data_IF_619013129077
#
_entry.id   IF_619013129077
#
_cell.length_a   1.000
_cell.length_b   1.000
_cell.length_c   1.000
_cell.angle_alpha   90.00
_cell.angle_beta   90.00
_cell.angle_gamma   90.00
#
_symmetry.space_group_name_H-M   'P 1'
#
loop_
_entity.id
_entity.type
_entity.pdbx_description
1 polymer ?
#
# COMPACT_ATOMS: atom_id res chain seq x y z
N UNK A 1 11.13 -3.14 7.58
CA UNK A 1 11.18 -4.51 6.88
C UNK A 1 10.60 -5.75 7.51
N UNK A 2 10.21 -6.47 6.71
CA UNK A 2 9.27 -7.68 7.01
C UNK A 2 10.10 -9.01 7.30
N UNK A 3 9.97 -10.21 7.58
CA UNK A 3 11.02 -11.09 8.02
C UNK A 3 9.82 -12.28 8.53
N UNK A 4 10.19 -13.43 7.93
CA UNK A 4 9.20 -14.79 7.91
C UNK A 4 9.64 -15.76 9.29
N UNK A 5 8.51 -15.40 9.96
CA UNK A 5 8.58 -16.05 11.48
C UNK A 5 9.29 -17.21 11.36
N UNK A 6 9.08 -18.37 10.73
CA UNK A 6 9.57 -19.56 10.74
C UNK A 6 11.17 -19.64 9.96
N UNK A 7 11.42 -19.27 8.74
CA UNK A 7 12.81 -19.33 8.67
C UNK A 7 13.41 -18.04 8.67
N UNK A 8 13.22 -17.43 9.40
CA UNK A 8 13.92 -15.87 9.40
C UNK A 8 14.35 -15.45 8.33
N UNK A 9 13.56 -15.58 7.22
CA UNK A 9 14.07 -15.29 6.15
C UNK A 9 13.29 -13.73 5.80
N UNK A 10 14.40 -12.68 5.34
CA UNK A 10 13.99 -11.14 5.60
C UNK A 10 13.35 -11.09 3.90
N UNK A 11 12.32 -11.09 4.03
CA UNK A 11 11.48 -11.11 2.56
C UNK A 11 10.97 -9.54 1.91
N UNK A 12 11.24 -8.80 2.69
CA UNK A 12 10.88 -7.31 2.72
C UNK A 12 11.82 -6.65 3.78
N UNK A 13 12.52 -5.30 2.81
CA UNK A 13 12.93 -4.12 3.50
C UNK A 13 13.30 -3.00 2.30
N UNK A 14 13.01 -1.84 2.83
CA UNK A 14 13.11 -0.23 2.28
C UNK A 14 13.71 0.72 3.31
N UNK A 15 14.01 1.46 2.86
CA UNK A 15 14.30 2.92 3.45
C UNK A 15 13.92 4.02 2.69
N UNK A 16 12.78 5.14 3.53
CA UNK A 16 11.85 5.86 3.46
C UNK A 16 12.55 7.26 4.45
N UNK A 17 11.79 8.36 3.17
CA UNK A 17 12.54 9.32 4.61
C UNK A 17 10.91 9.73 5.27
N UNK A 18 10.16 8.89 5.34
CA UNK A 18 9.08 9.34 6.14
C UNK A 18 8.45 7.80 6.51
N UNK A 19 7.87 7.24 7.37
CA UNK A 19 7.12 6.26 7.99
C UNK A 19 5.64 6.84 7.98
N UNK A 20 4.93 6.03 6.97
CA UNK A 20 3.52 6.03 6.58
C UNK A 20 2.93 4.64 5.75
N UNK A 21 1.90 4.66 6.06
CA UNK A 21 1.17 3.39 5.96
C UNK A 21 1.19 3.02 4.14
N UNK A 22 1.62 3.79 3.22
CA UNK A 22 1.75 3.84 1.99
C UNK A 22 3.47 2.97 1.82
N UNK A 23 4.09 3.30 2.37
CA UNK A 23 5.62 3.28 2.39
C UNK A 23 5.71 1.49 2.69
N UNK A 24 4.92 0.98 3.58
CA UNK A 24 4.93 -0.10 4.32
C UNK A 24 3.95 -1.22 3.09
N UNK A 25 3.08 -0.67 2.58
CA UNK A 25 2.17 -1.46 1.58
C UNK A 25 3.27 -2.11 0.02
N UNK A 26 3.77 -0.71 -0.07
CA UNK A 26 4.70 -0.71 -1.06
C UNK A 26 5.29 -1.64 -0.97
N UNK A 27 6.33 -1.95 0.40
CA UNK A 27 7.12 -3.25 0.91
C UNK A 27 6.54 -4.73 1.09
N UNK A 28 5.11 -4.48 1.59
CA UNK A 28 4.18 -5.84 1.52
C UNK A 28 4.03 -6.43 -0.19
N UNK A 29 3.67 -5.49 -0.93
CA UNK A 29 3.44 -5.88 -2.11
C UNK A 29 4.17 -6.59 -2.69
N UNK A 30 5.74 -5.92 -2.23
CA UNK A 30 7.30 -6.40 -3.32
C UNK A 30 7.24 -7.66 -2.37
N UNK A 31 7.33 -7.65 -1.30
CA UNK A 31 7.26 -9.04 -0.64
C UNK A 31 6.78 -10.53 -1.09
N UNK A 32 5.01 -9.83 -1.26
CA UNK A 32 4.08 -11.20 -1.72
C UNK A 32 4.50 -11.21 -3.08
N UNK A 33 4.75 -10.10 -4.06
CA UNK A 33 5.06 -10.71 -5.36
C UNK A 33 6.17 -11.28 -5.62
N UNK A 34 7.21 -11.88 -4.55
CA UNK A 34 8.47 -12.10 -4.72
C UNK A 34 8.41 -13.83 -4.09
N UNK A 35 7.83 -13.74 -2.80
CA UNK A 35 8.07 -14.88 -1.35
C UNK A 35 6.34 -16.06 -1.61
N UNK A 36 5.11 -14.68 -2.38
CA UNK A 36 4.24 -15.58 -1.83
C UNK A 36 3.12 -14.53 -0.56
N UNK A 37 1.71 -15.10 -0.63
CA UNK A 37 0.97 -14.67 0.25
C UNK A 37 1.05 -15.43 1.69
N UNK A 38 1.36 -14.81 2.88
CA UNK A 38 1.57 -15.19 3.92
C UNK A 38 0.06 -15.91 4.46
N UNK A 39 0.29 -16.44 5.41
CA UNK A 39 -1.22 -16.91 5.76
C UNK A 39 -2.07 -15.75 6.89
N UNK A 40 -0.36 -15.30 7.86
CA UNK A 40 -0.47 -14.54 9.06
C UNK A 40 0.25 -12.75 8.55
N UNK A 41 -0.72 -11.74 8.74
CA UNK A 41 0.94 -10.84 9.12
C UNK A 41 0.81 -10.08 10.69
N UNK A 42 1.94 -10.29 11.13
CA UNK A 42 2.18 -9.68 12.26
C UNK A 42 2.78 -8.48 12.21
N UNK A 43 1.72 -7.38 12.89
CA UNK A 43 2.35 -6.35 12.95
C UNK A 43 2.39 -5.56 15.00
N UNK A 44 2.94 -4.41 14.96
CA UNK A 44 2.76 -3.44 16.29
C UNK A 44 1.48 -2.92 15.73
N UNK A 45 0.69 -2.08 16.73
CA UNK A 45 -0.17 -1.10 16.78
C UNK A 45 0.28 0.55 16.63
N UNK A 46 1.64 0.75 15.78
CA UNK A 46 1.76 2.09 15.29
C UNK A 46 0.56 2.64 14.15
N UNK A 47 0.65 3.76 13.70
CA UNK A 47 -0.19 4.15 12.81
C UNK A 47 -0.39 3.80 11.48
N UNK A 48 1.24 3.69 11.29
CA UNK A 48 1.09 2.92 9.89
C UNK A 48 0.50 1.44 9.72
N UNK A 49 -0.05 0.47 10.68
CA UNK A 49 -0.57 -0.66 10.50
C UNK A 49 -1.46 -0.75 10.99
N UNK A 50 -2.10 -0.22 11.86
CA UNK A 50 -3.66 0.40 12.77
C UNK A 50 -4.27 1.08 12.02
N UNK A 51 -4.53 0.72 10.98
CA UNK A 51 -5.25 1.52 9.54
C UNK A 51 -6.30 0.39 8.86
N UNK A 52 -7.44 1.39 8.41
CA UNK A 52 -8.30 0.22 7.46
C UNK A 52 -8.47 -0.24 6.33
N UNK A 53 -7.32 0.93 5.90
CA UNK A 53 -6.86 -0.16 4.23
C UNK A 53 -5.86 -0.89 4.42
N UNK A 54 -5.00 -1.16 5.33
CA UNK A 54 -4.39 -2.11 5.77
C UNK A 54 -5.20 -3.39 5.67
N UNK A 55 -5.74 -3.02 6.61
CA UNK A 55 -7.11 -4.47 7.20
C UNK A 55 -7.55 -4.55 5.86
N UNK A 56 -8.68 -4.12 5.46
CA UNK A 56 -8.81 -4.33 3.79
C UNK A 56 -7.92 -4.63 2.69
N UNK A 57 -7.27 -4.57 2.34
CA UNK A 57 -5.66 -5.47 1.74
C UNK A 57 -5.88 -7.14 2.36
N UNK A 58 -5.39 -7.03 3.61
CA UNK A 58 -5.28 -8.12 3.85
C UNK A 58 -6.39 -9.05 3.93
N UNK A 59 -7.67 -8.43 4.26
CA UNK A 59 -9.04 -9.13 4.09
C UNK A 59 -9.09 -9.98 2.38
N UNK A 60 -8.78 -8.58 1.65
CA UNK A 60 -8.72 -8.87 -0.22
C UNK A 60 -7.79 -10.21 -0.40
N UNK A 61 -6.46 -10.22 0.66
CA UNK A 61 -5.49 -11.40 0.40
C UNK A 61 -6.04 -12.41 1.05
N UNK A 62 -6.93 -12.50 1.89
CA UNK A 62 -7.10 -13.63 2.57
C UNK A 62 -5.91 -14.33 3.67
N UNK A 63 -5.37 -13.02 4.44
CA UNK A 63 -4.53 -12.56 5.60
C UNK A 63 -4.96 -12.53 6.94
N UNK A 64 -4.42 -13.38 7.69
CA UNK A 64 -4.82 -12.74 8.71
C UNK A 64 -4.06 -11.74 9.47
N UNK A 65 -4.49 -10.44 9.77
CA UNK A 65 -3.79 -9.57 10.69
C UNK A 65 -3.76 -9.70 11.73
N UNK A 66 -2.53 -9.87 12.43
CA UNK A 66 -2.81 -9.76 13.86
C UNK A 66 -1.89 -8.50 14.65
N UNK A 67 -2.43 -7.82 15.70
CA UNK A 67 -1.89 -6.92 16.13
C UNK A 67 -1.21 -7.06 17.50
N UNK A 68 0.43 -6.43 17.90
CA UNK A 68 0.57 -6.87 19.23
C UNK A 68 -0.21 -6.66 20.37
N UNK A 69 0.02 -7.40 21.40
CA UNK A 69 -0.88 -7.12 22.23
C UNK A 69 -0.32 -5.85 23.32
N UNK A 70 -0.86 -5.06 24.06
CA UNK A 70 0.04 -4.00 24.35
C UNK A 70 0.61 -4.48 25.84
N UNK A 71 1.98 -4.20 25.85
CA UNK A 71 2.93 -4.41 26.89
C UNK A 71 3.52 -5.62 26.59
N UNK A 72 2.81 -6.22 25.15
CA UNK A 72 3.59 -7.79 25.22
C UNK A 72 5.28 -7.97 24.48
N UNK A 73 6.17 -7.76 24.99
CA UNK A 73 7.20 -7.28 25.15
C UNK A 73 8.14 -8.55 24.16
N UNK A 74 7.05 -9.77 24.38
CA UNK A 74 8.20 -11.36 23.93
C UNK A 74 7.35 -11.72 22.58
N UNK A 75 6.16 -10.66 22.34
CA UNK A 75 5.90 -11.42 20.84
C UNK A 75 6.71 -10.14 20.01
N UNK A 76 7.39 -9.33 20.65
CA UNK A 76 8.31 -8.54 19.25
C UNK A 76 9.34 -9.11 19.95
N UNK A 77 9.93 -9.59 20.18
CA UNK A 77 11.74 -9.82 20.74
C UNK A 77 11.79 -10.19 19.83
N UNK A 78 11.23 -11.03 18.51
CA UNK A 78 12.06 -11.98 17.26
C UNK A 78 12.71 -10.72 16.38
N UNK A 79 11.79 -9.45 16.38
CA UNK A 79 12.02 -8.29 14.96
C UNK A 79 13.03 -7.51 15.73
N UNK A 80 12.74 -7.16 16.99
CA UNK A 80 13.73 -6.27 17.95
C UNK A 80 15.18 -6.59 18.06
N UNK A 81 14.89 -7.61 17.85
CA UNK A 81 16.57 -8.68 18.02
C UNK A 81 17.30 -8.90 16.73
N UNK A 82 16.23 -8.49 15.48
CA UNK A 82 16.87 -8.58 14.06
C UNK A 82 17.33 -7.55 13.83
N UNK A 83 16.25 -6.13 14.63
CA UNK A 83 16.77 -4.61 14.34
C UNK A 83 18.09 -4.57 15.00
N UNK A 84 18.44 -4.81 16.40
CA UNK A 84 19.40 -4.90 17.02
C UNK A 84 20.30 -5.34 16.26
N UNK A 85 20.54 -6.39 15.65
CA UNK A 85 21.52 -7.18 14.42
C UNK A 85 21.67 -6.30 13.44
N UNK A 86 20.82 -5.82 13.01
CA UNK A 86 20.42 -5.13 11.62
C UNK A 86 21.74 -3.84 12.02
N UNK A 87 21.60 -2.85 13.37
CA UNK A 87 21.68 -1.79 13.76
C UNK A 87 23.84 -2.01 14.08
N UNK A 88 24.26 -3.26 14.70
CA UNK A 88 25.15 -3.43 14.54
C UNK A 88 25.94 -3.83 13.65
N UNK A 89 25.71 -4.99 13.11
CA UNK A 89 26.30 -5.32 11.87
C UNK A 89 26.86 -5.21 10.62
N UNK A 90 25.56 -3.91 10.19
CA UNK A 90 25.80 -2.96 9.14
C UNK A 90 25.41 -1.72 9.35
N UNK A 91 24.20 -1.39 9.99
CA UNK A 91 24.03 0.02 9.87
C UNK A 91 25.21 1.10 10.13
N UNK A 92 26.07 0.49 11.54
CA UNK A 92 27.36 1.15 12.29
C UNK A 92 28.34 0.81 11.58
N UNK A 93 28.44 -0.36 11.00
CA UNK A 93 29.92 -0.23 9.80
C UNK A 93 30.08 0.03 8.68
N UNK A 94 28.61 0.94 8.60
CA UNK A 94 29.07 1.48 7.20
C UNK A 94 29.30 3.16 7.44
N UNK A 95 30.16 4.16 6.02
CA UNK A 95 30.54 4.90 6.19
C UNK A 95 29.47 5.96 5.77
N UNK A 96 28.40 6.25 6.51
CA UNK A 96 27.44 7.01 6.19
C UNK A 96 28.00 8.77 5.37
N UNK A 97 29.02 8.76 5.54
CA UNK A 97 29.28 10.39 4.42
C UNK A 97 29.61 9.82 2.97
N UNK A 98 29.67 8.36 2.66
CA UNK A 98 29.91 8.01 1.50
C UNK A 98 29.00 8.27 0.59
N UNK A 99 27.62 8.25 1.51
CA UNK A 99 25.97 7.53 0.52
C UNK A 99 25.50 9.10 0.32
N UNK A 100 25.30 9.03 -0.79
CA UNK A 100 25.11 10.66 -1.37
C UNK A 100 23.70 10.60 -1.36
N UNK A 101 22.92 8.91 -1.72
CA UNK A 101 21.47 8.95 -2.25
C UNK A 101 20.26 8.07 -0.94
N UNK A 102 19.44 8.40 -1.20
CA UNK A 102 18.24 6.91 -0.45
C UNK A 102 18.71 5.92 -1.50
N UNK A 103 18.55 5.85 -2.48
CA UNK A 103 18.72 4.82 -3.95
C UNK A 103 19.73 3.85 -3.49
N UNK A 104 20.81 4.57 -3.63
CA UNK A 104 22.29 4.16 -3.09
C UNK A 104 22.16 3.50 -1.70
N UNK A 105 21.67 4.10 -0.50
CA UNK A 105 21.27 3.35 0.50
C UNK A 105 20.46 2.21 0.71
N UNK A 106 19.22 2.05 -0.52
CA UNK A 106 18.42 1.07 -0.49
C UNK A 106 19.41 0.04 -1.16
N UNK A 107 20.18 0.34 -2.31
CA UNK A 107 21.22 -1.13 -2.66
C UNK A 107 21.92 -1.65 -1.75
N UNK A 108 22.36 -0.74 -0.85
CA UNK A 108 23.39 -1.41 0.26
C UNK A 108 22.28 -2.39 1.64
N UNK A 109 20.80 -1.69 1.49
CA UNK A 109 20.13 -2.21 2.30
C UNK A 109 19.55 -3.92 1.58
N UNK A 110 19.56 -4.07 0.33
CA UNK A 110 19.46 -4.94 -0.33
C UNK A 110 20.35 -5.95 -0.44
N UNK A 111 21.47 -5.63 -0.84
CA UNK A 111 22.82 -6.57 -0.01
C UNK A 111 23.03 -7.27 0.88
N UNK A 112 22.68 -5.92 2.04
CA UNK A 112 22.37 -6.73 3.33
C UNK A 112 21.76 -7.88 3.32
N UNK A 113 20.07 -7.52 2.81
CA UNK A 113 19.99 -9.05 3.15
C UNK A 113 19.97 -10.20 2.81
N UNK A 114 20.28 -10.11 0.94
CA UNK A 114 20.80 -11.37 0.30
C UNK A 114 21.51 -11.51 1.54
N UNK A 115 23.11 -10.97 1.87
CA UNK A 115 23.82 -11.28 2.93
C UNK A 115 23.30 -12.15 3.84
N UNK A 116 22.53 -11.66 4.39
CA UNK A 116 21.88 -12.18 5.88
C UNK A 116 21.24 -13.57 5.58
N UNK A 117 20.18 -13.52 4.51
CA UNK A 117 19.71 -14.81 3.98
C UNK A 117 20.15 -15.86 3.42
N UNK A 118 21.72 -15.66 2.93
CA UNK A 118 22.15 -16.80 2.38
C UNK A 118 23.43 -17.17 3.48
N UNK A 119 23.80 -16.43 5.27
CA UNK A 119 24.03 -16.65 6.11
C UNK A 119 23.81 -17.74 6.96
N UNK A 120 24.39 -18.56 7.37
CA UNK A 120 24.12 -19.73 8.54
C UNK A 120 23.81 -18.86 9.76
N UNK A 121 22.94 -19.09 10.19
CA UNK A 121 21.86 -18.81 11.30
C UNK A 121 21.83 -19.80 12.45
N UNK A 122 22.41 -19.94 13.26
CA UNK A 122 22.68 -20.89 14.65
C UNK A 122 21.32 -20.87 15.09
N UNK A 123 20.40 -20.30 14.99
CA UNK A 123 19.05 -20.38 16.00
C UNK A 123 18.16 -21.19 15.41
N UNK A 124 18.37 -21.31 14.00
CA UNK A 124 17.38 -22.02 12.83
C UNK A 124 17.90 -23.26 12.60
N UNK A 125 19.94 -23.52 12.87
CA UNK A 125 20.44 -24.54 12.47
C UNK A 125 20.72 -24.56 10.61
N UNK A 126 20.25 -23.77 9.82
CA UNK A 126 20.56 -23.23 8.51
C UNK A 126 20.14 -21.89 8.09
N UNK A 127 21.27 -21.77 6.92
CA UNK A 127 20.45 -20.50 6.29
C UNK A 127 19.03 -20.26 6.00
N UNK A 128 18.74 -18.87 6.64
CA UNK A 128 17.05 -18.21 6.42
C UNK A 128 16.40 -18.90 5.25
N UNK A 129 17.66 -18.55 3.89
CA UNK A 129 16.82 -19.16 3.29
C UNK A 129 16.73 -20.84 2.43
N UNK A 130 17.74 -21.58 2.68
CA UNK A 130 17.41 -22.76 2.83
C UNK A 130 16.44 -23.44 3.48
N UNK A 131 16.02 -22.80 4.77
CA UNK A 131 15.05 -23.18 5.65
C UNK A 131 13.74 -23.16 4.69
N UNK A 132 13.32 -21.33 4.35
CA UNK A 132 12.38 -21.50 3.65
C UNK A 132 11.92 -21.63 2.45
N UNK A 133 13.49 -22.38 1.82
CA UNK A 133 12.62 -23.09 0.34
C UNK A 133 12.65 -24.70 0.72
N UNK A 134 13.44 -25.54 2.22
CA UNK A 134 13.14 -26.67 2.52
C UNK A 134 11.47 -26.66 3.42
N UNK A 135 11.09 -25.53 3.51
CA UNK A 135 9.61 -25.41 4.10
C UNK A 135 8.77 -26.29 3.64
N UNK A 136 7.68 -27.50 4.09
CA UNK A 136 6.40 -28.32 3.75
C UNK A 136 5.45 -27.17 3.50
N UNK A 137 5.62 -26.14 4.02
CA UNK A 137 3.83 -25.44 4.11
C UNK A 137 4.81 -23.79 3.10
N UNK A 138 4.26 -23.71 1.84
CA UNK A 138 4.94 -22.75 1.20
C UNK A 138 3.69 -21.61 0.89
N UNK A 139 4.16 -20.29 1.12
CA UNK A 139 3.21 -19.50 1.37
C UNK A 139 2.21 -19.54 -0.37
N UNK A 140 0.84 -19.07 -0.62
CA UNK A 140 0.19 -19.31 -1.76
C UNK A 140 0.44 -18.15 -2.88
N UNK A 141 0.63 -18.53 -3.97
CA UNK A 141 1.18 -17.49 -4.59
C UNK A 141 -0.45 -16.62 -5.52
N UNK A 142 0.29 -15.64 -5.75
CA UNK A 142 -0.61 -14.10 -6.41
C UNK A 142 -1.33 -14.95 -7.41
N UNK A 143 -2.74 -14.84 -8.07
CA UNK A 143 -3.30 -15.48 -8.87
C UNK A 143 -3.06 -14.20 -10.18
N UNK A 144 -2.02 -13.23 -9.75
CA UNK A 144 -1.71 -13.07 -11.21
C UNK A 144 -0.86 -11.25 -10.74
N UNK A 145 -0.26 -10.53 -11.32
CA UNK A 145 0.60 -9.54 -10.67
C UNK A 145 -0.73 -8.54 -11.08
N UNK A 146 -1.77 -8.17 -11.87
CA UNK A 146 -2.76 -7.52 -11.62
C UNK A 146 -3.68 -7.49 -10.49
N UNK A 147 -4.25 -8.92 -10.67
CA UNK A 147 -4.58 -9.37 -9.12
C UNK A 147 -4.30 -8.80 -7.70
N UNK A 148 -3.42 -8.68 -8.05
CA UNK A 148 -2.53 -8.78 -6.48
C UNK A 148 -2.68 -6.87 -6.16
N UNK A 149 -2.38 -6.39 -7.85
CA UNK A 149 -2.23 -5.01 -7.99
C UNK A 149 -3.39 -4.48 -6.97
N UNK A 150 -4.99 -4.91 -7.70
CA UNK A 150 -5.87 -4.50 -6.71
C UNK A 150 -6.40 -4.78 -5.91
N UNK A 151 -5.74 -5.91 -5.36
CA UNK A 151 -5.63 -6.02 -4.08
C UNK A 151 -4.91 -5.09 -3.04
N UNK A 152 -4.40 -4.18 -3.46
CA UNK A 152 -3.38 -3.44 -2.69
C UNK A 152 -4.23 -1.50 -3.30
N UNK A 153 -5.17 -1.40 -3.84
CA UNK A 153 -5.95 -0.57 -4.32
C UNK A 153 -6.43 0.07 -2.61
N UNK A 154 -6.21 1.06 -2.42
CA UNK A 154 -7.09 1.82 -1.50
C UNK A 154 -8.82 2.52 -1.48
N UNK A 155 -9.17 2.28 -0.53
CA UNK A 155 -10.86 2.51 -0.80
C UNK A 155 -11.17 3.94 0.16
N UNK A 156 -12.45 4.31 -0.53
CA UNK A 156 -12.49 5.64 0.44
C UNK A 156 -13.85 5.89 -0.49
N UNK A 157 -14.83 6.02 0.55
CA UNK A 157 -16.07 6.63 0.01
C UNK A 157 -15.97 8.09 0.09
N UNK A 158 -16.70 8.77 -1.31
CA UNK A 158 -16.58 10.29 -1.06
C UNK A 158 -18.16 10.48 -1.47
N UNK A 159 -19.03 11.68 -0.96
CA UNK A 159 -19.91 12.40 -1.99
C UNK A 159 -19.75 13.36 -3.01
N UNK A 160 -20.23 13.05 -4.48
CA UNK A 160 -19.69 14.01 -5.43
C UNK A 160 -20.49 15.11 -5.51
N UNK A 161 -19.99 15.85 -5.31
CA UNK A 161 -20.41 17.40 -5.23
C UNK A 161 -21.57 17.98 -6.53
N UNK A 162 -22.34 18.92 -6.67
CA UNK A 162 -22.76 19.60 -7.90
C UNK A 162 -22.33 19.77 -9.00
N UNK A 163 -21.00 20.39 -8.23
CA UNK A 163 -19.84 20.47 -9.59
C UNK A 163 -18.77 19.16 -10.01
N UNK A 164 -19.17 18.32 -10.08
CA UNK A 164 -19.03 16.93 -10.40
C UNK A 164 -17.41 16.63 -9.80
N UNK A 165 -17.09 17.17 -8.93
CA UNK A 165 -15.93 16.92 -7.83
C UNK A 165 -15.83 16.57 -6.59
N UNK A 166 -14.90 15.90 -6.45
CA UNK A 166 -14.69 15.20 -4.98
C UNK A 166 -13.16 15.56 -5.04
N UNK A 167 -13.33 15.60 -3.64
CA UNK A 167 -11.35 15.88 -2.78
C UNK A 167 -11.26 14.58 -2.32
N UNK A 168 -9.77 14.42 -2.42
CA UNK A 168 -8.80 13.49 -1.42
C UNK A 168 -8.07 14.06 -0.95
N UNK A 169 -7.63 13.79 -0.10
CA UNK A 169 -6.54 14.09 0.58
C UNK A 169 -6.13 15.67 0.36
N UNK A 170 -6.87 16.97 0.06
CA UNK A 170 -6.49 18.32 -0.39
C UNK A 170 -7.00 18.63 -1.69
N UNK A 171 -6.64 17.45 -2.69
CA UNK A 171 -6.58 17.65 -4.03
C UNK A 171 -7.99 17.62 -4.98
N UNK A 172 -8.55 18.22 -5.47
CA UNK A 172 -10.08 18.02 -6.15
C UNK A 172 -9.75 17.21 -7.06
N UNK A 173 -10.49 16.15 -7.38
CA UNK A 173 -10.96 15.57 -8.96
C UNK A 173 -11.85 15.44 -9.68
N UNK A 174 -12.14 15.57 -10.85
CA UNK A 174 -13.01 15.21 -11.82
C UNK A 174 -13.54 14.06 -11.61
N UNK A 175 -14.97 13.62 -11.30
CA UNK A 175 -16.29 12.54 -11.82
C UNK A 175 -17.18 12.72 -12.83
N UNK A 176 -17.34 12.05 -13.46
CA UNK A 176 -18.25 11.38 -14.26
C UNK A 176 -19.71 12.27 -13.63
N UNK A 177 -20.31 12.95 -14.31
CA UNK A 177 -21.26 13.62 -13.87
C UNK A 177 -22.58 12.89 -13.46
N UNK A 178 -22.77 11.72 -13.69
CA UNK A 178 -23.68 10.71 -13.30
C UNK A 178 -23.63 10.41 -12.54
N UNK A 179 -22.55 10.91 -11.29
CA UNK A 179 -22.53 10.49 -10.03
C UNK A 179 -22.70 11.77 -9.41
N UNK A 180 -22.81 12.79 -9.69
CA UNK A 180 -23.60 14.10 -9.33
C UNK A 180 -24.59 13.71 -8.13
N UNK A 181 -24.27 14.27 -6.45
CA UNK A 181 -25.05 14.12 -5.48
C UNK A 181 -25.01 12.61 -4.89
N UNK A 182 -24.49 11.47 -5.32
CA UNK A 182 -24.56 10.07 -5.31
C UNK A 182 -22.87 10.54 -4.08
N UNK A 183 -23.30 9.17 -3.43
CA UNK A 183 -22.08 8.46 -2.75
C UNK A 183 -21.19 7.53 -3.85
N UNK A 184 -19.96 7.68 -3.74
CA UNK A 184 -19.54 6.51 -4.80
C UNK A 184 -17.86 6.23 -3.87
N UNK A 185 -17.82 4.49 -4.41
CA UNK A 185 -16.50 4.36 -3.89
C UNK A 185 -15.17 4.48 -5.00
N UNK A 186 -14.63 4.83 -4.45
CA UNK A 186 -12.99 5.15 -5.30
C UNK A 186 -11.87 4.35 -4.74
N UNK A 187 -11.39 4.06 -5.91
CA UNK A 187 -10.60 2.81 -6.10
C UNK A 187 -9.14 3.88 -6.35
N UNK A 188 -7.71 3.76 -5.86
CA UNK A 188 -6.63 4.42 -5.97
C UNK A 188 -5.39 3.74 -5.36
N UNK A 189 -4.54 3.53 -5.69
CA UNK A 189 -2.90 3.77 -5.45
C UNK A 189 -2.47 5.18 -4.82
N UNK A 190 -2.07 5.21 -3.75
CA UNK A 190 -1.49 6.28 -2.98
C UNK A 190 -0.45 6.95 -3.92
N UNK A 191 0.56 6.42 -4.20
CA UNK A 191 1.71 6.83 -5.47
C UNK A 191 1.22 7.09 -6.80
N UNK A 192 0.37 6.93 -7.08
CA UNK A 192 -0.18 6.36 -8.51
C UNK A 192 -1.78 6.90 -8.33
N UNK A 193 -2.33 8.17 -8.28
CA UNK A 193 -3.47 8.75 -8.62
C UNK A 193 -3.99 8.68 -9.58
N UNK A 194 -3.19 8.74 -10.77
CA UNK A 194 -4.12 8.64 -11.71
C UNK A 194 -4.49 7.60 -12.61
N UNK A 195 -4.39 6.40 -11.73
CA UNK A 195 -4.88 5.29 -12.06
C UNK A 195 -6.44 5.13 -11.12
N UNK A 196 -6.77 5.82 -10.36
CA UNK A 196 -7.61 6.48 -9.47
C UNK A 196 -8.98 5.89 -10.43
N UNK A 197 -9.86 5.32 -9.89
CA UNK A 197 -11.12 5.20 -10.58
C UNK A 197 -12.28 5.49 -9.28
N UNK A 198 -13.97 4.99 -10.00
CA UNK A 198 -14.86 5.18 -9.09
C UNK A 198 -15.16 3.04 -9.86
N UNK A 199 -15.37 2.75 -8.79
CA UNK A 199 -16.25 1.51 -8.78
C UNK A 199 -17.35 1.43 -8.85
N UNK A 200 -18.20 1.13 -9.88
CA UNK A 200 -19.42 1.06 -9.26
C UNK A 200 -20.23 0.31 -10.72
N UNK A 201 -21.79 -0.88 -10.18
CA UNK A 201 -21.74 -1.87 -10.80
C UNK A 201 -20.70 -2.84 -11.98
N UNK A 202 -19.97 -2.87 -11.10
CA UNK A 202 -18.83 -3.72 -11.30
C UNK A 202 -17.96 -3.16 -12.83
N UNK A 203 -18.11 -1.77 -13.03
CA UNK A 203 -17.61 -1.03 -13.95
C UNK A 203 -16.38 0.60 -13.42
N UNK A 204 -15.47 0.13 -14.05
CA UNK A 204 -13.96 1.34 -13.47
C UNK A 204 -14.60 2.39 -14.17
N UNK A 205 -14.99 3.63 -13.58
CA UNK A 205 -15.05 5.18 -14.15
C UNK A 205 -13.73 5.49 -14.02
N UNK A 206 -12.87 6.26 -14.91
CA UNK A 206 -11.84 6.66 -14.32
C UNK A 206 -11.71 8.23 -13.58
N UNK A 207 -11.53 8.96 -12.47
CA UNK A 207 -11.17 10.02 -12.34
C UNK A 207 -9.81 11.13 -13.13
N UNK A 208 -9.91 12.04 -12.38
CA UNK A 208 -8.77 12.79 -12.81
C UNK A 208 -8.87 14.08 -12.04
N UNK A 209 -7.32 14.50 -11.78
CA UNK A 209 -7.10 15.57 -11.01
C UNK A 209 -7.59 16.65 -11.82
N UNK A 210 -8.56 17.66 -10.95
CA UNK A 210 -9.20 19.13 -11.38
C UNK A 210 -8.03 20.09 -12.27
N UNK A 211 -8.38 20.05 -13.83
CA UNK A 211 -7.24 21.37 -13.81
C UNK A 211 -7.99 22.72 -14.24
N UNK A 212 -7.88 23.65 -13.47
CA UNK A 212 -8.47 24.89 -13.02
C UNK A 212 -8.66 25.84 -14.01
N UNK A 213 -7.59 25.64 -14.94
CA UNK A 213 -7.09 26.33 -15.98
C UNK A 213 -8.06 26.22 -17.27
N UNK A 214 -8.52 24.54 -17.46
CA UNK A 214 -9.31 24.00 -18.41
C UNK A 214 -10.96 24.35 -18.25
N UNK A 215 -11.32 24.35 -16.80
CA UNK A 215 -12.73 24.66 -16.50
C UNK A 215 -13.06 26.10 -16.95
N UNK A 216 -11.94 27.02 -16.70
CA UNK A 216 -12.30 28.02 -16.70
C UNK A 216 -12.83 28.47 -18.35
N UNK A 217 -11.99 27.64 -19.03
CA UNK A 217 -12.12 27.60 -20.79
C UNK A 217 -13.22 26.74 -21.21
N UNK A 218 -14.04 25.69 -20.65
CA UNK A 218 -14.68 24.90 -21.18
C UNK A 218 -16.19 25.33 -20.83
N UNK A 219 -16.75 25.64 -22.44
CA UNK A 219 -18.17 25.96 -22.82
C UNK A 219 -18.95 24.73 -22.29
N UNK A 220 -19.67 25.11 -21.05
CA UNK A 220 -20.42 24.01 -20.64
C UNK A 220 -21.83 23.97 -21.60
N UNK A 221 -22.04 22.81 -21.87
CA UNK A 221 -23.49 22.45 -22.64
C UNK A 221 -24.33 22.69 -21.60
N UNK A 222 -24.96 23.75 -21.06
CA UNK A 222 -25.94 24.04 -20.46
C UNK A 222 -27.16 24.20 -21.62
N UNK A 223 -27.93 23.13 -21.64
CA UNK A 223 -29.17 23.33 -22.55
C UNK A 223 -30.17 24.13 -21.55
N UNK A 224 -29.72 25.54 -21.94
CA UNK A 224 -30.48 26.74 -21.48
C UNK A 224 -32.37 25.87 -21.19
N UNK A 225 -33.12 26.23 -20.17
CA UNK A 225 -33.92 25.76 -19.92
C UNK A 225 -34.65 27.00 -20.58
N UNK A 226 -35.75 26.76 -21.38
CA UNK A 226 -36.63 27.64 -21.93
C UNK A 226 -37.98 27.90 -21.14
N UNK A 227 -37.49 28.36 -20.12
CA UNK A 227 -38.77 29.46 -19.24
C UNK A 227 -40.14 29.28 -20.23
N UNK A 228 -39.98 30.07 -21.37
CA UNK A 228 -41.18 30.47 -21.92
C UNK A 228 -41.56 29.67 -22.30
N UNK A 229 -41.88 27.87 -22.33
CA UNK A 229 -42.03 26.55 -22.71
C UNK A 229 -43.01 25.60 -21.42
N UNK A 230 -42.88 26.97 -20.17
CA UNK A 230 -43.40 26.43 -18.69
C UNK A 230 -44.50 26.98 -17.67
N UNK A 231 -44.77 27.97 -18.67
CA UNK A 231 -46.13 29.04 -18.73
C UNK A 231 -46.89 29.25 -20.21
N UNK A 232 -47.88 28.47 -19.93
CA UNK A 232 -49.14 27.48 -20.69
C UNK A 232 -49.86 26.54 -20.60
N UNK A 233 -50.59 27.14 -19.67
CA UNK A 233 -51.87 26.72 -19.07
C UNK A 233 -52.81 27.85 -18.22
N UNK A 234 -53.39 28.44 -18.89
CA UNK A 234 -55.15 28.84 -17.67
C UNK A 234 -56.15 28.39 -18.73
#
# INVERSE_FOLDING_TARGET
MIIDDHSRLLVGGELFYNDNACNFQKVLKSAIATYGIPDKLYVDNGCSYSNEQLSMICVSLGVLLLHTKIRDGASKGKVERHFRTLKERWLYTLDISSITSLAQFNTLLKDYMRSYNTTFHRGIDSTPLERYQNSKDHPRKPQSAQWLEECFYNRITRKVRKDSTITIDKVCYDVPMQFISAKVDIRYLPDDMGSAFILFENQKFPIRQTNRNENCHTKRSNTAIDYSKIGGNT
#
